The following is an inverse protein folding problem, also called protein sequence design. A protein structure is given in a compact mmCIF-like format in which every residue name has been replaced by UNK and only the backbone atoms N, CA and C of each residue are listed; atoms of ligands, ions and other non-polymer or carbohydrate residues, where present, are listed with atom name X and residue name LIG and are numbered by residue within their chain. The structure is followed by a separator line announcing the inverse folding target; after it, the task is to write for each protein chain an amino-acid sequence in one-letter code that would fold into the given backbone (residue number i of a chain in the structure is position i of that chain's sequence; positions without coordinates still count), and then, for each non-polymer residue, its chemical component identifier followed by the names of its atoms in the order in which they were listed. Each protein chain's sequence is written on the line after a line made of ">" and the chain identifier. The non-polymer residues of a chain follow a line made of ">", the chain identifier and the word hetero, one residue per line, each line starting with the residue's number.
data_IF_655918659956
#
_entry.id   IF_655918659956
#
_cell.length_a   1.000
_cell.length_b   1.000
_cell.length_c   1.000
_cell.angle_alpha   90.00
_cell.angle_beta   90.00
_cell.angle_gamma   90.00
#
_symmetry.space_group_name_H-M   'P 1'
#
loop_
_entity.id
_entity.type
_entity.pdbx_description
1 polymer ?
#
# COMPACT_ATOMS: atom_id res chain seq x y z
N UNK A 1 -24.62 -7.78 3.33
CA UNK A 1 -23.24 -8.02 3.09
C UNK A 1 -22.82 -9.57 3.23
N UNK A 2 -22.31 -10.52 2.51
CA UNK A 2 -22.36 -11.85 2.27
C UNK A 2 -21.10 -11.88 3.42
N UNK A 3 -21.41 -12.55 4.48
CA UNK A 3 -19.83 -12.74 5.72
C UNK A 3 -18.95 -14.22 4.95
N UNK A 4 -18.06 -14.07 4.46
CA UNK A 4 -17.41 -15.15 4.45
C UNK A 4 -16.63 -15.78 5.61
N UNK A 5 -16.18 -17.04 6.03
CA UNK A 5 -15.74 -17.20 7.51
C UNK A 5 -14.75 -17.90 6.82
N UNK A 6 -13.31 -17.60 7.13
CA UNK A 6 -12.20 -18.59 6.66
C UNK A 6 -11.17 -18.60 8.08
N UNK A 7 -10.74 -19.47 8.36
CA UNK A 7 -9.78 -20.10 9.16
C UNK A 7 -8.25 -19.68 8.96
N UNK A 8 -7.52 -18.73 9.88
CA UNK A 8 -5.96 -18.55 9.62
C UNK A 8 -5.55 -19.02 10.68
N UNK A 9 -4.28 -19.44 10.75
CA UNK A 9 -3.07 -19.93 11.19
C UNK A 9 -2.63 -18.43 11.68
N UNK A 10 -2.27 -18.23 13.03
CA UNK A 10 -1.89 -16.53 14.20
C UNK A 10 -0.78 -17.06 14.96
N UNK A 11 0.47 -16.27 15.02
CA UNK A 11 1.24 -16.70 16.51
C UNK A 11 0.56 -16.48 17.75
N UNK A 12 0.62 -16.71 18.48
CA UNK A 12 0.08 -17.03 20.29
C UNK A 12 0.06 -15.33 20.52
N UNK A 13 1.19 -14.87 20.47
CA UNK A 13 1.35 -13.86 21.35
C UNK A 13 1.02 -12.67 20.70
N UNK A 14 0.88 -12.86 18.78
CA UNK A 14 -0.18 -12.05 18.88
C UNK A 14 -1.20 -11.63 18.59
N UNK A 15 -2.06 -12.91 18.81
CA UNK A 15 -3.32 -13.40 18.91
C UNK A 15 -3.85 -12.71 20.24
N UNK A 16 -2.86 -13.11 21.14
CA UNK A 16 -3.35 -12.58 22.90
C UNK A 16 -3.28 -10.52 22.45
N UNK A 17 -2.19 -10.30 21.86
CA UNK A 17 -2.33 -8.87 21.93
C UNK A 17 -3.23 -8.24 21.16
N UNK A 18 -4.03 -8.37 19.99
CA UNK A 18 -5.29 -8.54 19.36
C UNK A 18 -6.49 -8.35 20.11
N UNK A 19 -6.43 -9.94 21.15
CA UNK A 19 -7.63 -9.95 21.65
C UNK A 19 -7.66 -8.45 22.98
N UNK A 20 -6.56 -8.47 23.23
CA UNK A 20 -6.37 -7.09 24.05
C UNK A 20 -6.80 -5.93 23.48
N UNK A 21 -6.44 -5.66 22.28
CA UNK A 21 -6.60 -4.63 21.46
C UNK A 21 -8.04 -4.29 21.19
N UNK A 22 -8.56 -5.13 21.00
CA UNK A 22 -10.07 -5.14 20.52
C UNK A 22 -11.12 -5.11 21.47
N UNK A 23 -10.70 -6.04 22.90
CA UNK A 23 -11.72 -5.46 23.76
C UNK A 23 -11.53 -4.16 24.26
N UNK A 24 -10.32 -3.38 24.28
CA UNK A 24 -10.03 -1.98 24.72
C UNK A 24 -10.81 -0.97 23.67
N UNK A 25 -10.08 -1.30 22.55
CA UNK A 25 -11.33 -0.93 21.84
C UNK A 25 -12.92 -0.89 21.48
N UNK A 26 -13.41 -1.77 22.20
CA UNK A 26 -14.78 -2.24 22.27
C UNK A 26 -15.68 -2.98 20.66
N UNK A 27 -14.27 -3.46 20.38
CA UNK A 27 -15.09 -4.07 18.78
C UNK A 27 -14.41 -5.71 19.10
N UNK A 28 -15.33 -6.45 17.97
CA UNK A 28 -14.71 -7.56 17.76
C UNK A 28 -13.70 -8.07 17.17
N UNK A 29 -12.95 -9.19 17.04
CA UNK A 29 -12.03 -9.92 16.80
C UNK A 29 -11.83 -9.78 15.44
N UNK A 30 -13.22 -10.14 14.61
CA UNK A 30 -13.28 -9.73 13.08
C UNK A 30 -13.40 -8.74 13.04
N UNK A 31 -14.25 -7.80 13.56
CA UNK A 31 -13.80 -6.26 13.00
C UNK A 31 -12.74 -5.51 12.98
N UNK A 32 -11.72 -6.11 14.25
CA UNK A 32 -10.50 -5.60 14.41
C UNK A 32 -9.72 -6.13 13.27
N UNK A 33 -9.57 -7.11 12.95
CA UNK A 33 -8.78 -7.93 11.55
C UNK A 33 -9.35 -7.33 10.16
N UNK A 34 -10.93 -7.14 10.01
CA UNK A 34 -11.41 -6.26 8.83
C UNK A 34 -10.87 -5.51 9.13
N UNK A 35 -10.43 -3.78 9.79
CA UNK A 35 -10.03 -2.87 9.64
C UNK A 35 -8.93 -3.24 9.27
N UNK A 36 -8.05 -4.06 10.22
CA UNK A 36 -6.38 -3.76 10.21
C UNK A 36 -6.46 -4.17 8.48
N UNK A 37 -6.90 -5.45 7.66
CA UNK A 37 -7.09 -5.82 6.59
C UNK A 37 -7.59 -4.41 5.40
N UNK A 38 -8.22 -3.98 5.53
CA UNK A 38 -8.43 -2.67 4.75
C UNK A 38 -7.89 -1.73 4.70
N UNK A 39 -6.97 -1.80 6.17
CA UNK A 39 -5.98 -0.43 6.04
C UNK A 39 -4.70 -0.44 5.64
N UNK A 40 -4.35 -2.29 5.40
CA UNK A 40 -3.00 -2.48 5.03
C UNK A 40 -3.58 -2.22 3.58
N UNK A 41 -4.12 -3.00 2.90
CA UNK A 41 -4.54 -2.57 1.62
C UNK A 41 -4.86 -1.59 1.10
N UNK A 42 -5.11 -0.46 1.79
CA UNK A 42 -5.46 0.64 1.26
C UNK A 42 -3.63 1.39 1.49
N UNK A 43 -2.73 1.23 2.04
CA UNK A 43 -1.44 1.00 2.44
C UNK A 43 -0.56 1.62 1.11
N UNK A 44 -1.05 -0.49 0.61
CA UNK A 44 -0.61 -0.47 -0.42
C UNK A 44 -0.76 -0.35 -1.49
N UNK A 45 -1.96 0.15 -1.61
CA UNK A 45 -3.05 0.66 -3.18
C UNK A 45 -2.15 1.91 -3.10
N UNK A 46 -1.91 2.86 -1.92
CA UNK A 46 -1.81 4.33 -2.34
C UNK A 46 0.17 4.23 -2.73
N UNK A 47 1.13 3.48 -2.04
CA UNK A 47 2.59 2.95 -2.08
C UNK A 47 2.19 2.56 -3.72
N UNK A 48 2.04 1.97 -4.43
CA UNK A 48 1.64 1.44 -5.61
C UNK A 48 1.35 2.75 -6.69
N UNK A 49 0.93 3.22 -6.22
CA UNK A 49 0.22 4.57 -6.65
C UNK A 49 1.37 5.76 -6.96
N UNK A 50 2.03 5.92 -5.65
CA UNK A 50 2.93 7.19 -5.52
C UNK A 50 4.09 6.05 -6.62
N UNK A 51 4.57 4.92 -6.65
CA UNK A 51 5.47 4.56 -7.28
C UNK A 51 5.48 4.65 -8.85
N UNK A 52 4.25 4.32 -9.25
CA UNK A 52 3.97 4.23 -10.36
C UNK A 52 3.78 6.13 -11.10
N UNK A 53 3.27 6.85 -10.16
CA UNK A 53 3.44 8.28 -10.61
C UNK A 53 5.02 8.84 -10.51
N UNK A 54 5.81 8.14 -9.73
CA UNK A 54 6.76 8.46 -9.75
C UNK A 54 7.82 7.85 -10.91
N UNK A 55 7.72 6.66 -11.32
CA UNK A 55 8.09 6.32 -12.25
C UNK A 55 7.79 7.07 -13.85
N UNK A 56 6.49 7.30 -13.90
CA UNK A 56 6.03 7.93 -14.90
C UNK A 56 7.24 9.49 -14.90
N UNK A 57 6.93 10.44 -14.00
CA UNK A 57 7.79 11.85 -14.13
C UNK A 57 9.02 11.24 -14.17
N UNK A 58 9.61 10.41 -13.80
CA UNK A 58 10.87 10.00 -13.89
C UNK A 58 11.12 9.33 -15.93
N UNK A 59 10.24 8.81 -16.67
CA UNK A 59 10.07 9.01 -18.23
C UNK A 59 9.84 9.92 -18.56
N UNK A 60 9.33 11.48 -18.09
CA UNK A 60 8.89 12.45 -18.76
C UNK A 60 10.07 13.71 -18.52
N UNK A 61 10.78 13.28 -17.69
CA UNK A 61 12.01 14.13 -17.18
C UNK A 61 12.85 13.69 -18.27
N UNK A 62 13.34 12.63 -18.42
CA UNK A 62 14.15 11.89 -19.34
C UNK A 62 14.27 12.16 -21.01
N UNK A 63 12.48 12.07 -20.86
CA UNK A 63 12.16 12.49 -22.47
C UNK A 63 12.42 14.25 -23.13
N UNK A 64 12.56 14.69 -22.13
CA UNK A 64 12.80 16.22 -21.60
C UNK A 64 13.85 16.69 -21.86
N UNK A 65 14.84 16.31 -21.00
CA UNK A 65 16.45 16.22 -21.04
C UNK A 65 16.87 15.51 -22.51
N UNK A 66 16.34 14.38 -22.94
CA UNK A 66 17.09 13.82 -24.14
C UNK A 66 16.37 14.80 -25.20
N UNK A 67 15.13 15.48 -25.20
CA UNK A 67 15.18 16.75 -26.20
C UNK A 67 16.04 17.48 -26.25
N UNK A 68 16.29 18.74 -24.91
CA UNK A 68 17.21 19.49 -24.74
C UNK A 68 19.01 19.16 -25.32
N UNK A 69 19.17 18.26 -24.98
CA UNK A 69 20.35 17.86 -25.41
C UNK A 69 20.34 17.27 -27.13
N UNK A 70 19.74 17.09 -27.73
CA UNK A 70 19.48 17.12 -29.14
C UNK A 70 19.59 18.77 -29.63
N UNK A 71 18.87 19.79 -28.92
CA UNK A 71 18.86 20.86 -29.61
C UNK A 71 20.23 21.47 -29.21
N UNK A 72 20.89 21.95 -27.95
CA UNK A 72 21.96 21.48 -27.80
C UNK A 72 23.41 21.24 -28.71
N UNK A 73 23.41 20.02 -28.55
CA UNK A 73 24.14 19.73 -29.34
C UNK A 73 24.19 18.60 -30.50
N UNK A 74 23.70 19.19 -32.06
CA UNK A 74 23.13 18.86 -32.84
C UNK A 74 24.20 18.17 -33.73
N UNK A 75 24.97 18.44 -33.78
CA UNK A 75 26.34 17.81 -34.77
C UNK A 75 27.43 17.45 -33.93
N UNK A 76 27.33 16.12 -33.18
CA UNK A 76 28.15 15.51 -32.63
C UNK A 76 27.68 13.99 -33.30
#
# INVERSE_FOLDING_TARGET
>A
MTAVKTAISLDEILLNEVNTLAKDLHMSRSKFFTNAAKEYIRQQKKKKLVDEIGTLLRIEIQKILSGIVAVIEPDY
#
